data_IF_852597941780
#
_entry.id   IF_852597941780
#
_cell.length_a   1.000
_cell.length_b   1.000
_cell.length_c   1.000
_cell.angle_alpha   90.00
_cell.angle_beta   90.00
_cell.angle_gamma   90.00
#
_symmetry.space_group_name_H-M   'P 1'
#
loop_
_entity.id
_entity.type
_entity.pdbx_description
1 polymer ?
#
# COMPACT_ATOMS: atom_id res chain seq x y z
N UNK A 1 55.73 -6.16 4.57
CA UNK A 1 54.72 -6.52 3.12
C UNK A 1 53.95 -7.82 3.95
N UNK A 2 53.86 -9.18 4.52
CA UNK A 2 52.78 -10.12 4.52
C UNK A 2 52.20 -9.80 6.02
N UNK A 3 52.84 -9.23 6.93
CA UNK A 3 52.11 -8.23 8.40
C UNK A 3 51.18 -7.21 7.62
N UNK A 4 51.57 -6.23 7.22
CA UNK A 4 50.71 -5.23 6.61
C UNK A 4 49.32 -5.97 5.58
N UNK A 5 49.55 -7.05 5.06
CA UNK A 5 48.50 -7.73 4.25
C UNK A 5 47.68 -8.49 5.09
N UNK A 6 48.03 -8.96 5.73
CA UNK A 6 47.07 -9.62 6.90
C UNK A 6 46.44 -8.60 7.74
N UNK A 7 47.21 -7.21 8.02
CA UNK A 7 46.50 -6.62 8.82
C UNK A 7 44.99 -5.86 8.00
N UNK A 8 45.53 -5.45 6.74
CA UNK A 8 44.54 -5.13 5.17
C UNK A 8 43.39 -5.64 5.23
N UNK A 9 43.73 -7.18 5.41
CA UNK A 9 42.66 -8.31 4.82
C UNK A 9 41.89 -8.35 5.98
N UNK A 10 42.19 -8.47 7.27
CA UNK A 10 41.24 -8.34 8.50
C UNK A 10 40.18 -7.11 8.47
N UNK A 11 41.23 -5.77 8.27
CA UNK A 11 40.05 -4.63 8.30
C UNK A 11 39.50 -4.80 7.26
N UNK A 12 39.01 -5.42 6.38
CA UNK A 12 38.16 -5.59 4.90
C UNK A 12 37.50 -6.49 5.86
N UNK A 13 37.77 -7.55 6.05
CA UNK A 13 36.43 -8.56 6.43
C UNK A 13 35.89 -8.11 7.45
N UNK A 14 36.25 -7.05 8.55
CA UNK A 14 35.19 -6.47 9.45
C UNK A 14 34.97 -5.65 8.95
N UNK A 15 35.31 -4.82 8.04
CA UNK A 15 34.18 -3.77 7.48
C UNK A 15 32.98 -4.43 6.42
N UNK A 16 33.56 -5.36 5.45
CA UNK A 16 32.04 -6.33 4.83
C UNK A 16 31.14 -6.77 6.16
N UNK A 17 32.02 -7.40 7.22
CA UNK A 17 30.92 -7.86 8.20
C UNK A 17 29.96 -6.82 9.18
N UNK A 18 30.53 -5.78 9.39
CA UNK A 18 30.07 -4.36 9.57
C UNK A 18 28.34 -3.94 9.04
N UNK A 19 28.80 -4.03 7.55
CA UNK A 19 27.55 -3.37 6.67
C UNK A 19 27.01 -4.70 6.68
N UNK A 20 27.26 -6.39 6.16
CA UNK A 20 26.51 -6.54 6.18
C UNK A 20 25.55 -7.05 7.34
N UNK A 21 25.98 -6.96 8.71
CA UNK A 21 25.33 -6.95 9.97
C UNK A 21 24.48 -5.70 10.15
N UNK A 22 24.84 -4.74 9.63
CA UNK A 22 23.84 -3.17 9.61
C UNK A 22 22.61 -3.57 8.51
N UNK A 23 22.99 -4.13 7.62
CA UNK A 23 22.09 -4.32 6.42
C UNK A 23 21.05 -5.43 6.96
N UNK A 24 21.35 -6.29 7.67
CA UNK A 24 20.37 -7.71 8.01
C UNK A 24 19.72 -6.95 9.41
N UNK A 25 20.31 -5.77 10.25
CA UNK A 25 19.50 -5.49 11.43
C UNK A 25 18.45 -4.58 10.42
N UNK A 26 18.84 -3.51 9.54
CA UNK A 26 17.62 -2.98 8.59
C UNK A 26 16.84 -2.96 8.17
N UNK A 27 17.13 -4.28 7.25
CA UNK A 27 16.07 -5.31 6.85
C UNK A 27 15.02 -5.89 7.85
N UNK A 28 15.18 -6.44 8.83
CA UNK A 28 14.97 -6.90 10.17
C UNK A 28 13.72 -6.00 9.84
N UNK A 29 14.31 -5.07 10.87
CA UNK A 29 13.76 -3.82 11.41
C UNK A 29 12.36 -2.93 10.45
N UNK A 30 12.91 -2.76 9.04
CA UNK A 30 11.90 -2.30 8.25
C UNK A 30 10.99 -3.74 7.76
N UNK A 31 11.67 -4.86 7.38
CA UNK A 31 10.46 -5.71 6.93
C UNK A 31 9.74 -6.75 7.96
N UNK A 32 10.04 -7.10 8.94
CA UNK A 32 9.67 -7.74 10.51
C UNK A 32 9.15 -6.76 11.92
N UNK A 33 8.76 -5.96 11.30
CA UNK A 33 7.83 -4.93 12.85
C UNK A 33 7.03 -5.15 13.70
N UNK A 34 7.00 -6.69 14.36
CA UNK A 34 6.07 -7.92 15.19
C UNK A 34 5.70 -6.68 15.87
N UNK A 35 5.95 -6.29 16.63
CA UNK A 35 5.57 -5.58 17.55
C UNK A 35 4.28 -4.34 17.23
N UNK A 36 5.16 -3.55 16.44
CA UNK A 36 4.28 -2.20 16.05
C UNK A 36 3.08 -2.80 15.49
N UNK A 37 2.92 -3.87 14.60
CA UNK A 37 2.40 -4.57 13.85
C UNK A 37 0.83 -4.98 14.93
N UNK A 38 1.18 -6.01 15.69
CA UNK A 38 0.66 -6.11 17.09
C UNK A 38 -0.26 -4.82 17.63
N UNK A 39 0.24 -4.14 18.35
CA UNK A 39 -0.07 -2.72 18.80
C UNK A 39 -1.12 -2.25 18.15
N UNK A 40 -1.04 -2.10 16.33
CA UNK A 40 -1.63 -1.73 15.26
C UNK A 40 -2.74 -2.41 15.43
N UNK A 41 -2.96 -3.88 15.08
CA UNK A 41 -4.14 -4.32 15.36
C UNK A 41 -4.72 -4.80 16.06
N UNK A 42 -4.31 -4.29 17.48
CA UNK A 42 -5.61 -4.42 18.70
C UNK A 42 -5.86 -3.49 18.69
N UNK A 43 -5.28 -2.32 18.55
CA UNK A 43 -6.48 -0.72 18.29
C UNK A 43 -6.60 -0.43 17.28
N UNK A 44 -6.75 -1.53 16.06
CA UNK A 44 -7.29 -0.76 14.77
C UNK A 44 -8.95 -0.02 15.16
N UNK A 45 -9.98 -0.67 15.56
CA UNK A 45 -11.18 -0.66 15.54
C UNK A 45 -11.32 0.77 16.72
N UNK A 46 -10.68 1.13 17.58
CA UNK A 46 -10.59 2.02 18.25
C UNK A 46 -9.85 3.64 17.68
N UNK A 47 -8.56 3.20 17.02
CA UNK A 47 -8.25 4.07 16.12
C UNK A 47 -9.31 5.22 15.59
N UNK A 48 -9.82 4.03 14.52
CA UNK A 48 -10.80 4.46 13.60
C UNK A 48 -11.46 5.25 14.42
N UNK A 49 -12.50 4.29 15.20
CA UNK A 49 -13.61 5.27 15.67
C UNK A 49 -13.38 6.49 16.53
N UNK A 50 -12.36 6.90 17.23
CA UNK A 50 -11.91 7.90 17.63
C UNK A 50 -11.25 8.93 16.76
N UNK A 51 -10.16 8.46 15.85
CA UNK A 51 -9.58 9.81 14.46
C UNK A 51 -10.90 9.92 13.82
N UNK A 52 -11.92 9.27 13.53
CA UNK A 52 -13.04 8.87 12.85
C UNK A 52 -14.66 8.78 13.17
N UNK A 53 -14.89 9.83 14.34
CA UNK A 53 -15.85 9.39 15.20
C UNK A 53 -17.14 9.35 14.76
N UNK A 54 -17.35 9.72 12.86
CA UNK A 54 -18.99 9.56 12.33
C UNK A 54 -19.05 8.16 11.36
N UNK A 55 -17.31 7.24 11.78
CA UNK A 55 -18.14 5.83 11.77
C UNK A 55 -18.79 5.10 12.37
N UNK A 56 -18.63 5.43 13.22
CA UNK A 56 -19.22 4.25 14.69
C UNK A 56 -20.89 3.60 14.19
N UNK A 57 -21.79 5.14 14.58
CA UNK A 57 -22.98 4.55 13.41
C UNK A 57 -23.29 3.74 12.24
N UNK A 58 -22.01 3.66 11.71
CA UNK A 58 -22.49 2.70 10.00
C UNK A 58 -21.69 1.42 10.65
N UNK A 59 -20.72 1.43 11.23
CA UNK A 59 -19.75 0.50 11.33
C UNK A 59 -21.14 -0.56 12.48
N UNK A 60 -21.71 -0.15 13.47
CA UNK A 60 -21.90 -0.75 14.50
C UNK A 60 -24.09 -1.11 13.29
N UNK A 61 -23.78 -0.93 12.44
CA UNK A 61 -24.86 -0.96 11.56
C UNK A 61 -24.58 -2.33 11.24
N UNK A 62 -23.39 -2.11 10.34
CA UNK A 62 -22.89 -3.52 9.73
C UNK A 62 -22.59 -4.46 10.38
N UNK A 63 -21.84 -4.56 11.78
CA UNK A 63 -21.63 -5.27 12.75
C UNK A 63 -23.02 -6.39 13.01
N UNK A 64 -23.61 -5.07 13.61
CA UNK A 64 -25.22 -5.76 13.79
C UNK A 64 -25.85 -7.12 12.75
N UNK A 65 -26.08 -6.27 11.67
CA UNK A 65 -26.70 -6.56 10.62
C UNK A 65 -25.73 -7.86 10.01
N UNK A 66 -24.85 -8.14 10.83
CA UNK A 66 -23.33 -9.16 9.87
C UNK A 66 -23.27 -8.71 8.48
N UNK A 67 -23.36 -7.38 8.46
CA UNK A 67 -22.63 -7.04 7.06
C UNK A 67 -21.46 -6.57 6.48
N UNK A 68 -20.68 -6.85 7.44
CA UNK A 68 -19.11 -6.70 7.30
C UNK A 68 -18.97 -8.11 7.09
N UNK A 69 -18.08 -8.77 6.73
CA UNK A 69 -18.13 -10.15 6.71
C UNK A 69 -16.72 -10.19 6.65
N UNK A 70 -16.15 -11.26 7.10
CA UNK A 70 -14.84 -11.91 6.34
C UNK A 70 -14.54 -13.14 5.08
N UNK A 71 -13.32 -12.67 4.57
CA UNK A 71 -13.25 -13.97 3.81
C UNK A 71 -11.97 -14.36 3.90
N UNK A 72 -11.25 -15.09 2.91
CA UNK A 72 -10.08 -16.05 3.13
C UNK A 72 -9.45 -16.45 1.92
N UNK A 73 -8.46 -15.87 1.55
CA UNK A 73 -8.15 -17.26 -0.31
C UNK A 73 -6.68 -17.74 0.31
N UNK A 74 -5.92 -18.75 -0.23
CA UNK A 74 -4.88 -19.16 -0.50
C UNK A 74 -3.44 -18.26 -1.60
N UNK A 75 -2.81 -18.01 -0.74
CA UNK A 75 -1.71 -16.66 -1.44
C UNK A 75 -0.64 -17.77 -2.26
N UNK A 76 0.24 -16.78 -3.35
CA UNK A 76 0.66 -17.82 -4.13
C UNK A 76 1.98 -18.48 -3.61
N UNK A 77 2.10 -17.89 -2.16
CA UNK A 77 3.16 -19.04 -1.49
C UNK A 77 2.42 -20.29 -0.13
N UNK A 78 1.20 -20.28 -0.49
CA UNK A 78 0.90 -21.19 0.63
C UNK A 78 -0.03 -20.53 1.71
N UNK A 79 0.49 -19.51 1.94
CA UNK A 79 -0.13 -18.65 3.17
C UNK A 79 -1.87 -18.12 3.08
N UNK A 80 -2.31 -18.33 4.13
CA UNK A 80 -3.74 -18.17 4.16
C UNK A 80 -3.92 -16.35 4.17
N UNK A 81 -4.41 -15.54 3.49
CA UNK A 81 -4.45 -14.23 3.44
C UNK A 81 -6.14 -14.00 3.81
N UNK A 82 -6.48 -12.84 4.52
CA UNK A 82 -7.61 -12.68 4.71
C UNK A 82 -7.83 -10.78 4.30
N UNK A 83 -9.14 -10.82 4.25
CA UNK A 83 -9.93 -9.72 4.04
C UNK A 83 -11.95 -9.21 4.57
N UNK A 84 -11.90 -8.34 4.52
CA UNK A 84 -13.09 -8.00 5.16
C UNK A 84 -13.91 -7.18 3.99
N UNK A 85 -15.34 -7.56 3.94
CA UNK A 85 -16.15 -7.03 2.54
C UNK A 85 -17.30 -6.57 3.21
N UNK A 86 -17.89 -5.65 2.34
CA UNK A 86 -19.44 -5.63 2.53
C UNK A 86 -20.11 -5.22 1.08
N UNK A 87 -21.25 -5.77 1.36
CA UNK A 87 -22.38 -5.26 -0.17
C UNK A 87 -22.57 -3.30 0.11
N UNK A 88 -22.71 -3.29 -0.78
CA UNK A 88 -23.52 -1.73 -0.87
C UNK A 88 -25.07 -1.70 -0.57
N UNK A 89 -25.34 -0.50 0.14
CA UNK A 89 -26.75 -0.18 0.56
C UNK A 89 -27.95 -0.72 -0.29
N UNK A 90 -27.73 -0.24 -1.49
CA UNK A 90 -28.37 -0.85 -2.40
C UNK A 90 -27.49 -1.90 -3.85
N UNK A 91 -28.19 -3.00 -4.60
CA UNK A 91 -27.90 -3.43 -5.61
C UNK A 91 -26.76 -2.59 -6.24
N UNK A 92 -25.32 -2.84 -6.63
CA UNK A 92 -24.86 -2.06 -7.67
C UNK A 92 -23.73 -2.97 -8.00
N UNK A 93 -23.13 -2.71 -9.50
CA UNK A 93 -21.50 -3.46 -9.82
C UNK A 93 -20.49 -2.49 -9.14
N UNK A 94 -20.51 -1.50 -8.64
CA UNK A 94 -19.63 -0.39 -8.70
C UNK A 94 -18.84 -0.78 -7.42
N UNK A 95 -17.76 -1.27 -7.53
CA UNK A 95 -16.55 -2.13 -6.76
C UNK A 95 -15.75 -1.18 -6.18
N UNK A 96 -14.94 -1.03 -4.79
CA UNK A 96 -13.78 -0.67 -4.66
C UNK A 96 -12.95 -1.49 -3.67
N UNK A 97 -11.77 -2.14 -4.07
CA UNK A 97 -10.76 -2.70 -3.07
C UNK A 97 -9.83 -1.67 -2.71
N UNK A 98 -9.53 -1.67 -1.68
CA UNK A 98 -9.13 -0.81 -0.66
C UNK A 98 -7.77 -1.24 -0.25
N UNK A 99 -6.65 -0.99 -0.70
CA UNK A 99 -5.51 -1.36 -0.13
C UNK A 99 -4.87 -0.86 0.74
N UNK A 100 -4.03 -1.11 2.61
CA UNK A 100 -4.00 -0.39 3.32
C UNK A 100 -2.04 0.26 3.25
N UNK A 101 -1.76 0.81 4.21
CA UNK A 101 -0.30 1.41 4.27
C UNK A 101 0.37 0.48 4.78
N UNK A 102 1.80 0.71 4.92
CA UNK A 102 2.87 0.03 5.78
C UNK A 102 2.52 -0.08 7.67
N UNK A 103 2.32 -1.38 7.83
CA UNK A 103 2.36 -2.14 9.48
C UNK A 103 1.01 -1.46 9.47
N UNK A 104 -0.10 -1.10 8.56
CA UNK A 104 -1.76 -1.18 8.50
C UNK A 104 -2.36 -2.67 8.57
N UNK A 105 -3.96 -2.31 8.46
CA UNK A 105 -4.78 -3.67 8.21
C UNK A 105 -5.58 -3.21 7.70
N UNK A 106 -6.99 -3.65 7.32
CA UNK A 106 -8.13 -4.17 6.67
C UNK A 106 -9.13 -3.04 7.34
N UNK A 107 -8.88 -2.65 8.35
CA UNK A 107 -9.98 -2.42 9.31
C UNK A 107 -9.36 -0.68 9.71
N UNK A 108 -8.35 -0.23 9.77
CA UNK A 108 -7.56 0.90 9.82
C UNK A 108 -7.81 1.34 8.27
N UNK A 109 -8.48 0.95 7.07
CA UNK A 109 -8.78 1.43 6.31
C UNK A 109 -10.66 1.56 5.75
N UNK A 110 -11.39 1.31 7.09
CA UNK A 110 -12.54 1.46 6.89
C UNK A 110 -13.10 3.21 6.71
N UNK A 111 -12.28 3.95 6.98
CA UNK A 111 -12.44 5.20 6.74
C UNK A 111 -12.71 6.06 5.48
N UNK A 112 -11.79 4.82 4.57
CA UNK A 112 -12.14 4.74 2.98
C UNK A 112 -13.20 4.15 2.36
N UNK A 113 -13.99 3.05 3.55
CA UNK A 113 -14.73 2.36 3.08
C UNK A 113 -15.82 2.54 2.93
N UNK A 114 -15.85 3.71 3.90
CA UNK A 114 -17.17 4.12 5.01
C UNK A 114 -17.28 5.01 3.24
N UNK A 115 -16.71 6.34 2.93
CA UNK A 115 -16.70 6.93 1.36
C UNK A 115 -17.41 5.94 0.34
N UNK A 116 -16.27 5.37 -0.08
CA UNK A 116 -16.69 4.11 -1.14
C UNK A 116 -18.29 3.52 -0.88
N UNK A 117 -18.97 2.68 0.26
CA UNK A 117 -19.90 2.09 0.90
C UNK A 117 -21.05 2.88 1.00
N UNK A 118 -20.81 3.71 2.42
CA UNK A 118 -21.68 4.71 2.69
C UNK A 118 -22.43 6.12 2.04
N UNK A 119 -21.37 6.32 1.56
CA UNK A 119 -21.20 7.66 0.49
C UNK A 119 -21.85 7.83 -0.74
N UNK A 120 -20.74 6.85 -1.80
CA UNK A 120 -20.67 6.84 -3.10
C UNK A 120 -21.08 5.35 -3.55
N UNK A 121 -22.21 4.37 -2.40
CA UNK A 121 -23.27 3.29 -2.87
C UNK A 121 -22.11 1.93 -3.46
N UNK A 122 -21.09 1.68 -3.57
CA UNK A 122 -20.00 0.96 -3.62
C UNK A 122 -19.87 -0.40 -2.76
N UNK A 123 -19.88 -1.88 -3.74
CA UNK A 123 -19.44 -2.83 -2.99
C UNK A 123 -18.16 -2.81 -2.18
N UNK A 124 -17.57 -2.74 -1.34
CA UNK A 124 -16.23 -2.79 -0.89
C UNK A 124 -15.61 -4.16 -0.47
N UNK A 125 -14.09 -4.44 -0.61
CA UNK A 125 -13.17 -5.07 -0.38
C UNK A 125 -11.86 -4.71 0.17
N UNK A 126 -11.31 -4.90 1.20
CA UNK A 126 -10.36 -4.47 1.78
C UNK A 126 -9.47 -5.88 2.65
N UNK A 127 -8.55 -6.28 1.83
CA UNK A 127 -7.32 -7.11 2.18
C UNK A 127 -6.57 -6.86 3.29
N UNK A 128 -6.68 -7.75 4.29
CA UNK A 128 -5.13 -7.54 4.93
C UNK A 128 -4.03 -7.89 3.96
N UNK A 129 -2.86 -7.02 3.71
CA UNK A 129 -1.77 -7.81 2.80
C UNK A 129 -1.10 -8.40 3.86
N UNK A 130 -0.04 -9.30 2.60
CA UNK A 130 0.54 -10.10 3.17
C UNK A 130 1.03 -10.48 4.72
N UNK A 131 1.45 -10.64 5.87
CA UNK A 131 2.08 -10.11 6.71
C UNK A 131 1.84 -9.35 7.78
N UNK A 132 0.23 -8.76 6.84
CA UNK A 132 -0.15 -7.69 7.88
C UNK A 132 -2.12 -8.38 8.54
N UNK A 133 -2.12 -7.70 9.27
CA UNK A 133 -3.68 -7.73 9.93
C UNK A 133 -4.15 -9.62 10.27
N UNK A 134 -4.66 -9.58 9.78
CA UNK A 134 -5.49 -11.39 10.24
C UNK A 134 -4.39 -12.43 8.89
N UNK A 135 -3.59 -11.73 7.82
CA UNK A 135 -3.48 -12.59 7.10
C UNK A 135 -1.41 -13.00 7.59
N UNK A 136 -1.58 -14.31 6.96
CA UNK A 136 0.08 -15.15 7.38
C UNK A 136 1.01 -14.22 6.76
N UNK A 137 2.10 -14.65 6.97
CA UNK A 137 3.59 -14.16 6.16
C UNK A 137 4.52 -14.32 6.96
N UNK A 138 5.79 -13.53 6.85
CA UNK A 138 6.61 -13.57 7.28
C UNK A 138 7.40 -12.77 7.49
N UNK A 139 7.25 -11.35 6.60
CA UNK A 139 7.88 -10.24 6.30
C UNK A 139 7.06 -9.65 5.47
N UNK A 140 7.14 -8.22 5.41
CA UNK A 140 6.65 -7.33 4.71
C UNK A 140 6.98 -7.07 3.04
N UNK A 141 6.13 -7.15 2.28
CA UNK A 141 6.60 -7.27 0.80
C UNK A 141 6.66 -5.87 0.30
N UNK A 142 6.44 -4.72 0.84
CA UNK A 142 6.40 -3.43 0.69
C UNK A 142 5.59 -3.34 -1.18
N UNK A 143 4.73 -4.36 -1.15
CA UNK A 143 3.60 -3.84 -2.48
C UNK A 143 4.11 -4.31 -3.27
N UNK A 144 5.60 -4.80 -3.11
CA UNK A 144 6.17 -5.78 -4.74
C UNK A 144 5.06 -6.65 -5.01
N UNK A 145 5.60 -8.09 -3.99
CA UNK A 145 4.81 -9.16 -4.31
C UNK A 145 3.22 -9.22 -3.72
N UNK A 146 2.75 -8.09 -2.70
CA UNK A 146 1.62 -7.70 -2.51
C UNK A 146 0.63 -7.69 -3.74
N UNK A 147 1.18 -6.90 -4.37
CA UNK A 147 0.35 -6.03 -5.99
C UNK A 147 -0.13 -7.92 -6.77
N UNK A 148 0.52 -8.83 -6.40
CA UNK A 148 -0.02 -10.19 -7.03
C UNK A 148 -0.98 -10.52 -6.03
N UNK A 149 -0.94 -10.40 -5.06
CA UNK A 149 -2.14 -11.22 -4.09
C UNK A 149 -3.13 -9.82 -4.54
N UNK A 150 -2.84 -8.44 -4.51
CA UNK A 150 -4.68 -7.71 -4.95
C UNK A 150 -4.51 -8.33 -6.05
N UNK A 151 -4.24 -7.92 -7.14
CA UNK A 151 -4.90 -8.99 -8.28
C UNK A 151 -5.79 -10.11 -8.46
N UNK A 152 -5.27 -11.12 -7.18
CA UNK A 152 -6.39 -12.05 -6.31
C UNK A 152 -7.39 -11.88 -6.01
N UNK A 153 -7.23 -10.69 -5.06
CA UNK A 153 -8.29 -10.46 -4.36
C UNK A 153 -9.25 -9.41 -4.96
N UNK A 154 -8.89 -8.83 -6.33
CA UNK A 154 -9.66 -7.84 -7.54
C UNK A 154 -10.86 -8.85 -8.05
N UNK A 155 -10.14 -10.77 -8.14
CA UNK A 155 -11.21 -11.41 -8.83
C UNK A 155 -11.71 -11.75 -7.92
N UNK A 156 -11.61 -12.32 -6.47
CA UNK A 156 -12.46 -12.57 -5.60
C UNK A 156 -13.73 -11.44 -5.34
N UNK A 157 -13.12 -10.54 -5.33
CA UNK A 157 -14.13 -9.39 -5.36
C UNK A 157 -15.26 -9.50 -6.20
N UNK A 158 -14.56 -9.19 -7.67
CA UNK A 158 -15.88 -9.79 -8.74
C UNK A 158 -16.79 -10.73 -8.79
N UNK A 159 -16.14 -11.81 -8.39
CA UNK A 159 -16.90 -13.26 -7.63
C UNK A 159 -17.49 -12.69 -7.04
N UNK A 160 -17.28 -12.43 -5.62
CA UNK A 160 -18.18 -12.58 -4.61
C UNK A 160 -19.41 -11.10 -4.83
N UNK A 161 -19.18 -10.45 -6.12
CA UNK A 161 -20.32 -8.71 -6.22
C UNK A 161 -20.85 -9.18 -7.55
N UNK A 162 -21.01 -10.64 -7.72
CA UNK A 162 -21.94 -10.80 -9.09
C UNK A 162 -21.55 -11.03 -10.33
N UNK A 163 -19.86 -11.39 -10.94
CA UNK A 163 -19.22 -11.51 -11.29
C UNK A 163 -18.98 -10.47 -12.66
N UNK A 164 -19.38 -9.25 -12.79
CA UNK A 164 -19.63 -8.24 -13.54
C UNK A 164 -19.36 -6.85 -13.13
N UNK A 165 -18.60 -6.74 -11.75
CA UNK A 165 -18.14 -5.18 -11.23
C UNK A 165 -17.64 -4.33 -12.43
N UNK A 166 -17.95 -2.97 -12.15
CA UNK A 166 -17.17 -1.82 -12.28
C UNK A 166 -16.30 -1.52 -11.20
N UNK A 167 -14.90 -2.06 -11.41
CA UNK A 167 -14.00 -1.89 -9.99
C UNK A 167 -12.98 -0.82 -10.53
N UNK A 168 -12.62 -0.45 -8.94
CA UNK A 168 -11.72 0.84 -8.79
C UNK A 168 -10.61 0.49 -7.86
N UNK A 169 -9.63 0.78 -7.78
CA UNK A 169 -8.44 -0.25 -6.91
C UNK A 169 -7.83 1.36 -6.14
N UNK A 170 -8.18 1.31 -4.97
CA UNK A 170 -7.77 2.65 -3.77
C UNK A 170 -6.44 2.26 -3.22
N UNK A 171 -5.33 2.87 -2.81
CA UNK A 171 -4.93 2.67 -1.88
C UNK A 171 -4.09 3.67 -1.18
N UNK A 172 -3.90 3.91 0.27
CA UNK A 172 -3.09 4.88 0.88
C UNK A 172 -1.60 4.85 1.05
N UNK A 173 -0.69 5.32 0.72
CA UNK A 173 0.97 5.24 1.22
C UNK A 173 1.45 3.44 0.58
N UNK A 174 2.15 2.97 1.11
CA UNK A 174 2.43 1.57 0.95
C UNK A 174 1.83 1.12 -0.29
N UNK A 175 0.35 1.00 0.08
CA UNK A 175 -1.32 0.44 -0.53
C UNK A 175 -1.25 1.43 -1.89
N UNK A 176 -0.83 2.71 -1.87
CA UNK A 176 -0.87 3.18 -3.25
C UNK A 176 0.08 3.17 -3.83
N UNK A 177 1.63 2.93 -3.13
CA UNK A 177 2.33 2.29 -4.16
C UNK A 177 2.06 0.66 -4.34
N UNK A 178 1.39 0.13 -3.74
CA UNK A 178 0.70 -1.09 -4.43
C UNK A 178 -0.34 -1.26 -5.52
N UNK A 179 -0.92 0.14 -4.94
CA UNK A 179 -2.10 -0.16 -6.21
C UNK A 179 -1.70 0.42 -7.65
N UNK A 180 -0.57 1.60 -7.77
CA UNK A 180 0.16 2.08 -9.18
C UNK A 180 1.45 0.20 -9.32
N UNK A 181 1.72 -0.24 -8.73
CA UNK A 181 2.33 -1.87 -8.68
C UNK A 181 1.49 -2.50 -9.33
N UNK A 182 0.10 -2.97 -9.22
CA UNK A 182 -1.19 -3.39 -9.70
C UNK A 182 -1.74 -3.38 -11.19
N UNK A 183 -1.44 -1.76 -11.20
CA UNK A 183 -1.65 -0.77 -12.33
C UNK A 183 -0.89 -1.16 -13.57
N UNK A 184 0.27 -1.40 -13.74
CA UNK A 184 1.09 -2.11 -14.58
C UNK A 184 1.40 -3.45 -14.73
N UNK A 185 0.19 -4.08 -14.22
CA UNK A 185 0.38 -5.63 -14.74
C UNK A 185 -1.22 -5.70 -15.43
N UNK A 186 -1.31 -6.82 -16.38
CA UNK A 186 -2.17 -7.61 -17.19
C UNK A 186 -3.73 -7.07 -16.39
N UNK A 187 -4.48 -6.10 -16.98
CA UNK A 187 -5.61 -5.90 -16.16
C UNK A 187 -7.04 -6.45 -16.93
N UNK A 188 -7.88 -6.89 -16.32
CA UNK A 188 -9.27 -7.58 -16.40
C UNK A 188 -10.41 -6.37 -17.04
N UNK A 189 -11.44 -6.33 -17.45
CA UNK A 189 -12.29 -5.89 -18.43
C UNK A 189 -12.72 -5.22 -17.19
N UNK A 190 -13.25 -5.66 -16.01
CA UNK A 190 -13.78 -4.99 -14.84
C UNK A 190 -13.42 -3.62 -14.30
N UNK A 191 -12.15 -3.80 -14.17
CA UNK A 191 -11.07 -2.98 -13.85
C UNK A 191 -11.31 -1.65 -15.00
N UNK A 192 -11.47 -0.16 -13.71
CA UNK A 192 -11.56 0.88 -14.49
C UNK A 192 -10.76 1.50 -14.42
N UNK A 193 -10.11 2.12 -13.08
CA UNK A 193 -9.60 3.08 -12.59
C UNK A 193 -8.51 2.45 -11.60
N UNK A 194 -7.81 3.46 -11.12
CA UNK A 194 -6.70 3.33 -9.94
C UNK A 194 -6.79 5.13 -9.45
N UNK A 195 -6.81 4.71 -7.49
CA UNK A 195 -6.87 5.74 -7.11
C UNK A 195 -5.46 5.62 -6.16
N UNK A 196 -4.41 6.65 -6.07
CA UNK A 196 -3.35 6.38 -5.42
C UNK A 196 -3.03 7.71 -4.36
N UNK A 197 -2.97 7.72 -2.92
CA UNK A 197 -2.87 8.31 -2.23
C UNK A 197 -2.04 8.34 -1.32
N UNK A 198 -0.45 9.56 -1.76
CA UNK A 198 0.89 9.43 -0.94
C UNK A 198 1.50 8.35 -1.02
N UNK A 199 1.51 7.84 -2.22
CA UNK A 199 2.66 6.36 -2.88
C UNK A 199 3.72 6.82 -3.09
N UNK A 200 4.82 6.19 -2.89
CA UNK A 200 6.19 6.19 -3.25
C UNK A 200 7.18 5.95 -4.53
N UNK A 201 7.78 6.41 -5.20
CA UNK A 201 8.40 6.27 -6.90
C UNK A 201 9.15 4.84 -6.17
N UNK A 202 9.61 4.13 -5.89
CA UNK A 202 10.07 2.77 -5.39
C UNK A 202 10.72 2.58 -3.79
N UNK A 203 10.53 1.07 -3.38
CA UNK A 203 11.32 0.95 -2.16
C UNK A 203 12.41 1.29 -1.97
N UNK A 204 13.06 1.39 -2.92
CA UNK A 204 14.60 1.82 -3.14
C UNK A 204 14.96 3.47 -2.53
N UNK A 205 13.90 4.17 -3.11
CA UNK A 205 14.17 5.74 -2.56
C UNK A 205 13.07 5.81 -1.62
N UNK A 206 12.31 5.38 -0.66
CA UNK A 206 11.79 5.30 0.30
C UNK A 206 12.93 5.15 1.43
N UNK A 207 13.57 4.00 1.27
CA UNK A 207 14.17 3.22 2.09
C UNK A 207 15.56 3.79 2.04
N UNK A 208 16.00 4.78 1.14
CA UNK A 208 17.32 5.51 1.04
C UNK A 208 16.91 7.01 1.75
N UNK A 209 15.56 8.00 1.72
CA UNK A 209 15.61 8.65 2.45
C UNK A 209 15.21 8.29 3.89
N UNK A 210 14.56 6.94 4.25
CA UNK A 210 14.16 7.01 5.99
C UNK A 210 16.04 6.89 6.32
N UNK A 211 16.39 5.64 5.69
CA UNK A 211 18.29 6.04 6.01
C UNK A 211 18.89 7.06 6.08
N UNK A 212 18.47 7.77 6.05
CA UNK A 212 19.22 9.23 5.73
C UNK A 212 18.97 10.09 6.80
N UNK A 213 17.30 10.04 6.60
CA UNK A 213 16.57 10.68 7.63
C UNK A 213 16.62 10.23 9.68
N UNK A 214 16.30 8.85 9.25
CA UNK A 214 15.95 8.41 11.02
C UNK A 214 17.49 7.63 11.57
N UNK A 215 18.62 7.10 10.49
CA UNK A 215 19.74 7.05 11.00
C UNK A 215 20.64 7.69 10.30
N UNK A 216 20.59 9.01 10.14
CA UNK A 216 21.85 9.77 9.46
C UNK A 216 22.79 8.72 9.22
N UNK A 217 22.37 8.14 8.24
CA UNK A 217 23.04 7.10 7.36
C UNK A 217 23.03 7.20 5.77
N UNK A 218 24.29 6.90 4.65
CA UNK A 218 24.22 7.26 3.65
C UNK A 218 23.91 5.94 3.06
N UNK A 219 22.84 6.06 1.87
CA UNK A 219 22.34 4.89 0.95
C UNK A 219 23.59 3.63 0.86
N UNK A 220 24.57 4.02 -0.08
CA UNK A 220 25.88 3.16 0.08
C UNK A 220 26.56 3.24 1.06
N UNK A 221 27.25 1.66 1.92
CA UNK A 221 26.83 0.34 0.45
C UNK A 221 25.80 -0.30 1.36
N UNK A 222 25.22 0.24 2.11
CA UNK A 222 23.87 -0.47 3.42
C UNK A 222 22.71 -1.00 2.21
N UNK A 223 22.18 0.05 1.76
CA UNK A 223 20.81 -0.09 0.73
C UNK A 223 21.55 -1.48 -0.38
N UNK A 224 21.93 -1.42 -1.08
CA UNK A 224 22.09 -2.37 -1.92
C UNK A 224 23.07 -3.80 -1.15
N UNK A 225 23.60 -3.98 -0.22
CA UNK A 225 23.57 -5.20 0.56
C UNK A 225 22.38 -5.57 1.13
N UNK A 226 21.48 -4.85 1.58
CA UNK A 226 19.61 -5.14 1.82
C UNK A 226 19.27 -5.22 1.16
N UNK A 227 19.26 -4.73 -0.24
CA UNK A 227 18.56 -5.19 -1.44
C UNK A 227 19.07 -6.82 -1.56
N UNK A 228 20.03 -6.72 -1.64
CA UNK A 228 20.51 -8.51 -2.13
C UNK A 228 20.74 -9.38 -1.37
N UNK A 229 20.16 -9.02 0.20
CA UNK A 229 20.05 -9.87 0.97
C UNK A 229 18.30 -10.23 0.73
N UNK A 230 17.50 -9.18 1.03
CA UNK A 230 15.94 -8.93 0.72
C UNK A 230 16.02 -10.24 -0.57
N UNK A 231 16.78 -10.02 -1.58
CA UNK A 231 16.70 -11.05 -2.96
C UNK A 231 17.09 -12.39 -2.65
N UNK A 232 17.75 -12.66 -2.23
CA UNK A 232 18.34 -14.38 -1.22
C UNK A 232 17.11 -14.50 0.14
N UNK A 233 16.72 -13.85 0.52
CA UNK A 233 15.97 -14.16 1.56
C UNK A 233 14.30 -14.16 1.55
N UNK A 234 14.07 -12.98 0.51
CA UNK A 234 12.33 -13.32 0.27
C UNK A 234 12.35 -13.60 -1.06
N UNK A 235 13.02 -13.22 -1.62
CA UNK A 235 12.82 -13.64 -3.37
C UNK A 235 12.20 -12.16 -4.32
N UNK A 236 12.53 -11.42 -3.69
CA UNK A 236 12.68 -9.88 -4.03
C UNK A 236 13.29 -8.90 -3.89
N UNK A 237 13.56 -7.75 -4.67
CA UNK A 237 14.88 -6.91 -4.40
C UNK A 237 14.56 -5.38 -4.62
N UNK A 238 15.39 -4.47 -4.22
CA UNK A 238 14.34 -2.72 -3.55
C UNK A 238 14.65 -2.06 -5.08
N UNK A 239 15.47 -3.09 -6.29
CA UNK A 239 15.36 -2.11 -7.46
C UNK A 239 14.35 -2.82 -8.31
N UNK A 240 13.53 -3.58 -8.02
CA UNK A 240 12.15 -4.19 -9.16
C UNK A 240 10.91 -3.42 -8.28
N UNK A 241 11.06 -3.88 -7.08
CA UNK A 241 10.06 -2.81 -6.80
C UNK A 241 9.89 -1.36 -6.50
N UNK A 242 9.37 -1.19 -7.67
CA UNK A 242 9.24 0.33 -8.38
C UNK A 242 7.52 0.57 -8.79
N UNK A 243 6.92 1.28 -8.12
CA UNK A 243 5.74 2.09 -8.27
C UNK A 243 5.85 2.61 -9.75
N UNK A 244 7.11 3.60 -9.57
CA UNK A 244 7.49 4.40 -10.88
C UNK A 244 7.30 3.57 -12.40
N UNK A 245 7.93 2.84 -12.79
CA UNK A 245 8.25 1.65 -13.96
C UNK A 245 6.86 0.52 -13.69
N UNK A 246 5.93 0.32 -13.25
CA UNK A 246 4.65 -0.45 -12.83
C UNK A 246 3.83 0.92 -13.94
N UNK A 247 3.89 2.46 -13.27
CA UNK A 247 3.04 3.16 -13.79
C UNK A 247 3.23 4.03 -15.19
N UNK A 248 4.82 3.80 -15.64
CA UNK A 248 4.71 3.81 -17.02
C UNK A 248 3.86 3.04 -18.10
N UNK A 249 4.06 1.35 -17.29
CA UNK A 249 3.20 0.25 -18.11
C UNK A 249 1.52 0.48 -17.81
N UNK A 250 0.98 1.55 -16.61
CA UNK A 250 -0.43 1.03 -16.95
C UNK A 250 -1.49 2.43 -17.86
N UNK A 251 -2.12 1.22 -18.32
CA UNK A 251 -3.22 2.01 -19.79
C UNK A 251 -4.44 2.65 -19.37
N UNK A 252 -4.90 2.23 -17.80
CA UNK A 252 -6.43 2.64 -17.48
C UNK A 252 -6.07 3.92 -16.45
N UNK A 253 -7.50 4.71 -16.31
CA UNK A 253 -7.19 6.01 -15.87
C UNK A 253 -6.66 6.31 -14.18
N UNK A 254 -5.85 6.95 -13.91
CA UNK A 254 -5.20 7.27 -12.37
C UNK A 254 -5.34 8.34 -11.91
N UNK A 255 -5.72 8.43 -10.77
CA UNK A 255 -5.62 9.60 -9.33
C UNK A 255 -4.69 9.53 -9.01
N UNK A 256 -3.92 10.43 -8.65
CA UNK A 256 -2.96 10.82 -7.90
C UNK A 256 -2.99 12.00 -7.03
N UNK A 257 -2.64 11.32 -5.41
CA UNK A 257 -3.16 12.53 -4.41
C UNK A 257 -2.30 12.49 -3.68
N UNK A 258 -1.96 13.53 -2.90
CA UNK A 258 -0.26 13.74 -2.35
C UNK A 258 -1.03 14.68 -1.32
N UNK A 259 -0.48 15.07 -0.36
CA UNK A 259 -0.31 16.11 0.79
C UNK A 259 0.87 17.26 0.78
N UNK A 260 0.15 18.39 0.37
CA UNK A 260 1.67 19.04 0.28
C UNK A 260 2.96 19.24 1.91
N UNK A 261 2.29 18.42 2.99
CA UNK A 261 3.53 18.90 4.32
C UNK A 261 3.80 17.42 4.41
N UNK A 262 3.45 16.26 3.53
CA UNK A 262 4.37 14.80 3.80
C UNK A 262 5.72 15.29 4.00
N UNK A 263 6.22 14.37 4.70
CA UNK A 263 7.77 14.19 5.57
C UNK A 263 7.82 13.17 5.29
N UNK A 264 7.24 12.25 4.95
CA UNK A 264 7.18 10.70 5.85
C UNK A 264 7.70 9.89 4.21
N UNK A 265 6.35 10.46 3.28
CA UNK A 265 6.50 9.83 1.96
C UNK A 265 6.75 11.53 0.88
N UNK A 266 7.78 12.06 0.65
CA UNK A 266 7.97 13.18 0.33
C UNK A 266 6.53 13.63 -0.42
N UNK A 267 6.13 15.03 -0.78
CA UNK A 267 5.40 15.14 -2.19
C UNK A 267 6.01 15.53 -3.20
N UNK A 268 7.37 15.32 -3.65
CA UNK A 268 8.26 15.47 -4.43
C UNK A 268 7.93 13.90 -5.47
N UNK A 269 7.70 12.96 -4.86
CA UNK A 269 7.25 12.13 -5.14
C UNK A 269 6.64 11.39 -5.86
N UNK A 270 5.35 12.12 -6.14
CA UNK A 270 4.41 12.19 -7.04
C UNK A 270 4.39 12.71 -8.10
N UNK A 271 5.16 13.69 -8.32
CA UNK A 271 5.40 14.25 -9.88
C UNK A 271 6.34 13.62 -10.97
N UNK A 272 7.16 12.55 -10.16
CA UNK A 272 7.54 12.03 -11.77
C UNK A 272 6.71 10.56 -12.00
N UNK A 273 5.93 10.01 -10.77
CA UNK A 273 4.72 9.36 -11.05
C UNK A 273 3.48 9.78 -11.89
N UNK A 274 3.39 11.42 -11.56
CA UNK A 274 2.17 11.33 -12.67
C UNK A 274 2.65 11.74 -13.69
N UNK A 275 3.86 12.40 -14.12
CA UNK A 275 4.44 12.45 -15.08
C UNK A 275 5.20 10.61 -16.18
N UNK A 276 5.13 10.13 -15.41
CA UNK A 276 5.42 8.49 -16.12
C UNK A 276 4.44 7.91 -16.94
N UNK A 277 2.75 8.46 -16.27
CA UNK A 277 1.84 8.16 -16.53
C UNK A 277 1.40 8.70 -17.83
N UNK A 278 1.60 8.02 -18.84
CA UNK A 278 2.12 8.29 -20.33
C UNK A 278 0.56 7.87 -21.14
N UNK A 279 -0.30 7.04 -20.71
CA UNK A 279 -1.35 6.16 -21.39
C UNK A 279 -2.40 5.82 -20.65
N UNK A 280 -3.87 6.58 -21.14
CA UNK A 280 -4.54 6.22 -20.04
C UNK A 280 -5.26 8.02 -19.56
N UNK A 281 -6.26 8.10 -18.91
CA UNK A 281 -6.08 9.89 -17.89
C UNK A 281 -6.10 9.52 -16.70
N UNK A 282 -4.68 10.80 -16.61
CA UNK A 282 -4.22 11.51 -14.85
C UNK A 282 -4.70 12.14 -14.57
N UNK A 283 -5.00 12.62 -13.43
CA UNK A 283 -5.28 13.75 -12.37
C UNK A 283 -3.92 13.57 -11.31
N UNK A 284 -3.85 15.11 -10.92
CA UNK A 284 -2.99 15.23 -9.53
C UNK A 284 -3.99 16.34 -8.90
N UNK A 285 -3.91 16.17 -7.60
CA UNK A 285 -4.39 16.52 -6.35
C UNK A 285 -3.53 16.44 -5.67
N UNK A 286 -2.74 17.68 -5.02
CA UNK A 286 -1.84 18.28 -4.18
C UNK A 286 -2.75 18.67 -2.80
N UNK A 287 -2.48 18.42 -1.87
CA UNK A 287 -3.59 18.53 -0.98
C UNK A 287 -3.05 19.55 -0.30
N UNK A 288 -3.05 20.85 0.16
CA UNK A 288 -2.76 21.73 1.02
C UNK A 288 -2.71 21.71 2.66
N UNK A 289 -1.24 21.23 2.91
CA UNK A 289 -1.04 21.43 4.98
C UNK A 289 -1.56 20.00 5.22
N UNK A 290 -2.01 19.25 4.01
CA UNK A 290 -2.25 17.52 4.44
C UNK A 290 -0.34 16.68 4.43
N UNK A 291 -0.30 16.34 6.20
CA UNK A 291 0.60 15.57 6.33
C UNK A 291 0.58 13.74 5.45
N UNK A 292 1.49 13.20 5.80
CA UNK A 292 1.07 11.77 5.60
C UNK A 292 0.33 10.89 5.67
N UNK A 293 -0.68 10.55 4.61
CA UNK A 293 -1.59 9.56 4.79
C UNK A 293 -3.12 10.16 5.55
N UNK A 294 -3.12 11.83 5.81
CA UNK A 294 -4.16 12.29 5.91
C UNK A 294 -5.02 13.68 5.44
N UNK A 295 -4.87 13.26 3.88
CA UNK A 295 -5.59 13.47 2.88
C UNK A 295 -6.98 13.51 3.11
N UNK A 296 -7.32 12.28 3.56
CA UNK A 296 -9.03 12.27 3.38
C UNK A 296 -9.12 12.79 5.12
N UNK A 297 -8.53 12.49 6.04
CA UNK A 297 -9.05 13.28 7.34
C UNK A 297 -9.21 14.45 7.65
N UNK A 298 -8.33 14.93 7.42
CA UNK A 298 -7.96 16.66 7.01
C UNK A 298 -9.37 17.49 6.06
N UNK A 299 -9.54 17.02 4.80
CA UNK A 299 -10.29 17.50 3.81
C UNK A 299 -10.99 16.79 3.32
N UNK A 300 -12.13 15.64 4.16
CA UNK A 300 -12.72 14.85 3.92
C UNK A 300 -14.34 14.95 2.70
N UNK A 301 -14.55 16.03 2.75
CA UNK A 301 -15.73 16.70 1.73
C UNK A 301 -14.62 17.26 0.43
N UNK A 302 -13.96 17.26 0.31
CA UNK A 302 -13.27 18.00 -1.04
C UNK A 302 -12.64 16.46 -1.28
N UNK A 303 -11.96 15.46 -0.71
CA UNK A 303 -11.87 14.27 -0.66
C UNK A 303 -12.91 13.34 -1.36
N UNK A 304 -13.60 12.86 -1.03
CA UNK A 304 -14.80 12.38 -1.34
C UNK A 304 -15.60 12.72 -2.55
N UNK A 305 -15.36 14.46 -2.95
CA UNK A 305 -15.85 14.93 -4.24
C UNK A 305 -15.05 14.90 -5.23
N UNK A 306 -13.82 14.49 -5.45
CA UNK A 306 -12.67 14.74 -6.27
C UNK A 306 -12.75 13.00 -6.35
N UNK A 307 -12.57 11.93 -5.41
CA UNK A 307 -12.57 10.91 -6.19
C UNK A 307 -13.93 10.45 -6.97
N UNK A 308 -14.81 11.05 -6.17
CA UNK A 308 -16.31 10.68 -6.89
C UNK A 308 -16.11 11.43 -8.53
N UNK A 309 -15.83 12.77 -8.36
CA UNK A 309 -16.02 13.56 -10.15
C UNK A 309 -14.82 12.38 -11.14
N UNK A 310 -14.05 11.81 -10.24
CA UNK A 310 -12.61 10.87 -11.09
C UNK A 310 -13.28 9.51 -11.58
N UNK A 311 -14.17 8.94 -10.48
CA UNK A 311 -14.25 7.20 -11.21
C UNK A 311 -15.77 7.32 -11.17
N UNK A 312 -16.68 8.12 -11.42
CA UNK A 312 -18.03 8.46 -12.34
C UNK A 312 -17.70 8.64 -13.81
N UNK A 313 -16.35 9.10 -14.22
CA UNK A 313 -15.90 9.38 -15.48
C UNK A 313 -16.23 7.44 -16.17
N UNK A 314 -15.13 6.89 -15.19
CA UNK A 314 -15.21 5.06 -16.08
C UNK A 314 -15.93 4.09 -14.81
N UNK A 315 -16.97 4.60 -14.25
CA UNK A 315 -17.89 3.81 -13.78
C UNK A 315 -19.20 4.14 -13.23
N UNK A 316 -20.03 3.36 -14.08
CA UNK A 316 -21.28 3.85 -13.85
C UNK A 316 -22.25 3.37 -13.00
#
# INVERSE_FOLDING_TARGET
MKKTLRWTAVAAAVAVGVVAGGSLCLLAYSLTPRKTMRARNAAAREVMTTEYPFLEPWLDSLETTGALRDTTIVGAEGERLHAIYAFAPKPTDRTAVIVHGYTDNAVRMLMIGYMYNRDLGYNILLPDLYFHGRSEGRAIRMGWKDRLDVLRWMEIANGIFGGHTQMVVHGISMGAATTMMVSGEQQQPYVKCFVEDCGYTSVRDQFAKELREQFHLPAFPLLPVASWLCDLRYGWNFREASALEQVRKSTLPMLFIHGDADDFVPTEMVYPLYEAKQQGDRELWVVPGAAHALSYRDNREEYTRRVKEFVSRYIE
#
